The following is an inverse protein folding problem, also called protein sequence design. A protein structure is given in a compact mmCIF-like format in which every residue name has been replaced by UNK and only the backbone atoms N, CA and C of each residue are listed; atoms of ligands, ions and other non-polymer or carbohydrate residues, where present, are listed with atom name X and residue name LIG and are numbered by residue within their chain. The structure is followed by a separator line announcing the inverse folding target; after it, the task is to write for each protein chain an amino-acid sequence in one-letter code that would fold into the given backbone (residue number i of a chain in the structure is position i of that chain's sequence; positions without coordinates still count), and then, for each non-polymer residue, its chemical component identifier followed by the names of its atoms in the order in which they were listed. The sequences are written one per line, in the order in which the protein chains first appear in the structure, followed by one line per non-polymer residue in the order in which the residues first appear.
data_IF_591166727947
#
_entry.id   IF_591166727947
#
_cell.length_a   1.000
_cell.length_b   1.000
_cell.length_c   1.000
_cell.angle_alpha   90.00
_cell.angle_beta   90.00
_cell.angle_gamma   90.00
#
_symmetry.space_group_name_H-M   'P 1'
#
loop_
_entity.id
_entity.type
_entity.pdbx_description
1 polymer ?
#
# COMPACT_ATOMS: atom_id res chain seq x y z
N UNK A 1 -38.78 3.34 -8.94
CA UNK A 1 -39.20 2.59 -7.45
C UNK A 1 -37.81 2.84 -6.56
N UNK A 2 -38.30 3.67 -5.64
CA UNK A 2 -37.27 3.90 -5.00
C UNK A 2 -36.58 3.17 -4.04
N UNK A 3 -35.03 3.21 -3.62
CA UNK A 3 -34.21 2.56 -3.37
C UNK A 3 -33.80 3.29 -1.91
N UNK A 4 -33.53 2.24 -0.56
CA UNK A 4 -33.99 3.09 0.31
C UNK A 4 -32.40 3.16 1.05
N UNK A 5 -32.19 4.17 1.96
CA UNK A 5 -31.25 4.13 3.02
C UNK A 5 -29.99 3.55 3.24
N UNK A 6 -28.76 3.60 3.19
CA UNK A 6 -27.86 3.21 4.16
C UNK A 6 -26.87 4.01 5.13
N UNK A 7 -27.77 4.00 6.13
CA UNK A 7 -27.05 5.21 7.46
C UNK A 7 -25.63 4.33 7.59
N UNK A 8 -25.24 5.18 7.91
CA UNK A 8 -23.32 5.45 8.80
C UNK A 8 -23.49 6.11 9.38
N UNK A 9 -23.50 5.94 10.44
CA UNK A 9 -23.23 6.68 12.11
C UNK A 9 -21.99 6.77 12.19
N UNK A 10 -20.91 7.64 11.63
CA UNK A 10 -19.70 7.84 12.70
C UNK A 10 -19.89 8.68 13.66
N UNK A 11 -19.45 7.81 14.87
CA UNK A 11 -19.37 8.86 16.20
C UNK A 11 -18.18 10.10 15.67
N UNK A 12 -19.25 11.33 16.08
CA UNK A 12 -17.99 12.98 16.09
C UNK A 12 -18.63 13.41 17.65
N UNK A 13 -17.37 12.76 18.78
CA UNK A 13 -17.22 13.37 20.14
C UNK A 13 -16.33 14.20 20.11
N UNK A 14 -16.99 15.99 20.17
CA UNK A 14 -16.00 17.44 20.90
C UNK A 14 -15.39 16.58 22.12
N UNK A 15 -14.00 17.40 22.47
CA UNK A 15 -14.19 17.49 24.41
C UNK A 15 -13.42 18.66 24.27
N UNK A 16 -13.58 19.86 25.12
CA UNK A 16 -12.71 21.17 24.95
C UNK A 16 -12.66 21.37 26.26
N UNK A 17 -11.16 21.93 26.74
CA UNK A 17 -10.73 23.00 28.36
C UNK A 17 -10.07 22.27 29.09
N UNK A 18 -9.00 22.64 29.86
CA UNK A 18 -8.80 23.90 30.20
C UNK A 18 -7.30 23.79 30.62
N UNK A 19 -6.96 24.77 31.21
CA UNK A 19 -4.91 24.68 30.79
C UNK A 19 -4.42 24.63 32.14
N UNK A 20 -3.56 24.34 32.75
CA UNK A 20 -2.33 24.52 33.36
C UNK A 20 -0.94 25.23 33.70
N UNK A 21 -0.89 26.29 34.46
CA UNK A 21 0.06 27.17 34.53
C UNK A 21 1.10 26.55 35.03
N UNK A 22 2.17 26.92 34.20
CA UNK A 22 3.31 26.10 35.25
C UNK A 22 4.59 27.62 34.80
N UNK A 23 5.37 28.59 36.09
CA UNK A 23 5.77 29.04 35.77
C UNK A 23 7.54 28.82 36.15
N UNK A 24 8.23 29.37 34.20
CA UNK A 24 9.50 29.58 34.72
C UNK A 24 11.22 28.62 34.76
N UNK A 25 11.43 28.46 33.69
CA UNK A 25 12.66 29.05 33.43
C UNK A 25 13.64 29.72 32.08
N UNK A 26 13.65 30.90 32.22
CA UNK A 26 13.91 31.81 30.97
C UNK A 26 15.27 30.73 29.78
N UNK A 27 14.85 29.98 28.91
CA UNK A 27 16.19 29.71 28.15
C UNK A 27 16.76 30.89 27.36
N UNK A 28 17.89 30.80 27.44
CA UNK A 28 17.77 32.10 26.40
C UNK A 28 17.36 31.81 24.44
N UNK A 29 16.54 32.30 24.32
CA UNK A 29 16.35 32.18 22.66
C UNK A 29 17.19 32.09 21.91
N UNK A 30 17.27 30.86 21.24
CA UNK A 30 17.85 30.85 19.85
C UNK A 30 17.32 31.42 19.19
N UNK A 31 18.68 32.23 18.60
CA UNK A 31 18.22 33.35 17.56
C UNK A 31 17.30 32.74 16.43
N UNK A 32 16.66 32.25 16.06
CA UNK A 32 15.72 31.80 14.23
C UNK A 32 16.22 33.03 13.62
N UNK A 33 17.23 33.12 13.19
CA UNK A 33 17.47 33.56 12.26
C UNK A 33 16.69 33.50 10.47
N UNK A 34 16.84 33.84 9.87
CA UNK A 34 16.22 33.20 9.10
C UNK A 34 16.85 32.39 7.98
N UNK A 35 15.78 31.55 7.58
CA UNK A 35 16.08 30.08 7.02
C UNK A 35 17.67 30.09 5.97
N UNK A 36 18.68 30.10 6.36
CA UNK A 36 19.57 29.97 5.63
C UNK A 36 19.81 28.54 4.40
N UNK A 37 19.57 29.19 3.51
CA UNK A 37 19.29 28.07 2.25
C UNK A 37 20.29 26.93 2.01
N UNK A 38 19.22 25.92 2.43
CA UNK A 38 20.01 24.85 1.95
C UNK A 38 21.34 24.89 3.18
N UNK A 39 21.43 24.69 4.24
CA UNK A 39 22.99 24.15 5.05
C UNK A 39 22.92 23.59 6.21
N UNK A 40 21.49 23.36 6.12
CA UNK A 40 21.02 22.84 7.48
C UNK A 40 21.25 21.09 8.37
N UNK A 41 21.12 20.52 8.88
CA UNK A 41 21.78 19.50 9.41
C UNK A 41 21.04 18.27 8.12
N UNK A 42 19.07 18.93 8.42
CA UNK A 42 18.25 18.22 6.94
C UNK A 42 19.16 17.42 6.19
N UNK A 43 19.84 18.50 5.76
CA UNK A 43 19.80 18.06 3.85
C UNK A 43 21.73 17.56 4.13
N UNK A 44 22.69 17.83 4.59
CA UNK A 44 23.86 17.01 5.46
C UNK A 44 23.23 15.65 5.31
N UNK A 45 22.41 15.40 6.40
CA UNK A 45 21.43 14.01 6.37
C UNK A 45 21.63 13.51 5.50
N UNK A 46 20.74 14.00 4.84
CA UNK A 46 20.07 13.49 3.20
C UNK A 46 21.46 13.04 2.53
N UNK A 47 21.92 13.94 2.17
CA UNK A 47 23.52 13.75 1.13
C UNK A 47 24.37 12.69 1.38
N UNK A 48 24.15 12.67 3.34
CA UNK A 48 25.54 11.31 3.95
C UNK A 48 24.67 10.33 3.28
N UNK A 49 23.14 10.11 3.91
CA UNK A 49 22.46 8.88 2.75
C UNK A 49 22.92 8.83 2.02
N UNK A 50 22.73 9.46 0.38
CA UNK A 50 22.42 9.22 -0.68
C UNK A 50 23.70 8.64 -0.90
N UNK A 51 25.21 9.28 0.07
CA UNK A 51 26.19 8.72 -0.61
C UNK A 51 26.94 7.41 -0.43
N UNK A 52 26.66 6.99 0.70
CA UNK A 52 26.75 5.72 1.40
C UNK A 52 25.78 4.17 0.65
N UNK A 53 24.23 4.86 0.51
CA UNK A 53 23.91 3.84 -0.34
C UNK A 53 24.69 3.82 -1.75
N UNK A 54 24.92 4.81 -2.32
CA UNK A 54 24.97 4.63 -4.02
C UNK A 54 26.53 4.25 -3.59
N UNK A 55 27.54 4.42 -3.13
CA UNK A 55 28.40 3.49 -2.76
C UNK A 55 28.36 2.00 -1.96
N UNK A 56 27.73 1.75 -1.14
CA UNK A 56 27.20 0.39 -0.61
C UNK A 56 28.50 0.23 0.71
N UNK A 57 29.96 0.71 0.42
CA UNK A 57 30.70 0.29 1.31
C UNK A 57 31.74 2.04 0.83
N UNK A 58 32.48 2.38 2.45
CA UNK A 58 32.49 4.04 1.89
C UNK A 58 33.95 4.44 3.42
N UNK A 59 34.25 5.20 4.00
CA UNK A 59 34.56 5.81 4.76
C UNK A 59 34.18 6.94 5.13
N UNK A 60 34.24 7.58 6.57
CA UNK A 60 33.91 8.86 7.03
C UNK A 60 34.83 10.14 6.44
N UNK A 61 36.10 9.61 5.97
CA UNK A 61 37.08 10.69 5.31
C UNK A 61 36.18 10.91 4.27
N UNK A 62 35.67 9.55 3.31
CA UNK A 62 35.65 9.89 2.11
C UNK A 62 34.06 10.76 2.06
N UNK A 63 33.05 10.43 2.62
CA UNK A 63 31.61 11.03 2.23
C UNK A 63 32.20 12.74 2.90
N UNK A 64 33.32 12.74 4.18
CA UNK A 64 33.02 14.17 4.16
C UNK A 64 33.83 14.73 3.41
N UNK A 65 34.99 14.63 3.06
CA UNK A 65 35.54 14.66 1.88
C UNK A 65 35.37 15.12 0.48
N UNK A 66 34.35 14.63 -0.18
CA UNK A 66 33.08 14.55 -1.08
C UNK A 66 31.70 15.71 -0.81
N UNK A 67 31.45 15.59 0.52
CA UNK A 67 30.54 16.80 0.41
C UNK A 67 31.14 18.33 0.74
N UNK A 68 32.55 18.52 1.49
CA UNK A 68 32.59 19.66 1.48
C UNK A 68 33.17 19.79 0.18
N UNK A 69 33.81 19.63 -1.45
CA UNK A 69 34.06 19.30 -2.35
C UNK A 69 32.54 20.07 -3.32
N UNK A 70 31.63 19.14 -2.93
CA UNK A 70 30.10 19.29 -3.69
C UNK A 70 29.60 20.97 -3.27
N UNK A 71 30.20 21.17 -2.29
CA UNK A 71 29.31 22.38 -1.20
C UNK A 71 30.21 23.87 -1.26
N UNK A 72 31.38 23.22 -1.66
CA UNK A 72 32.06 24.62 -1.81
C UNK A 72 32.19 24.93 -3.61
N UNK A 73 32.01 24.54 -4.21
CA UNK A 73 32.33 24.37 -5.66
C UNK A 73 31.31 25.85 -6.19
N UNK A 74 31.97 26.41 -6.75
CA UNK A 74 31.32 27.68 -6.78
C UNK A 74 30.23 27.82 -7.73
N UNK A 75 30.40 26.91 -8.87
CA UNK A 75 29.03 26.58 -9.82
C UNK A 75 27.97 25.86 -9.20
N UNK A 76 27.64 25.44 -7.37
CA UNK A 76 26.70 24.78 -7.28
C UNK A 76 25.92 25.62 -6.01
N UNK A 77 27.32 26.48 -5.57
CA UNK A 77 26.46 27.71 -4.62
C UNK A 77 25.63 28.90 -5.15
N UNK A 78 24.14 29.54 -4.86
CA UNK A 78 23.41 30.41 -4.96
C UNK A 78 24.28 31.61 -4.30
N UNK A 79 24.91 31.96 -3.62
CA UNK A 79 25.71 33.08 -2.38
C UNK A 79 27.46 32.71 -3.41
N UNK A 80 27.32 34.12 -3.58
CA UNK A 80 28.96 34.72 -3.74
C UNK A 80 29.78 34.40 -2.75
N UNK A 81 31.11 33.92 -2.84
CA UNK A 81 32.02 33.76 -1.29
C UNK A 81 31.92 35.65 -0.81
N UNK A 82 31.97 35.27 0.45
CA UNK A 82 31.61 36.97 1.43
C UNK A 82 33.06 37.13 1.37
N UNK A 83 32.78 38.17 0.16
CA UNK A 83 34.55 39.43 0.27
C UNK A 83 35.51 39.95 1.70
N UNK A 84 34.36 39.33 2.52
CA UNK A 84 35.18 40.18 4.12
C UNK A 84 35.64 39.42 4.75
N UNK A 85 35.21 37.62 4.27
CA UNK A 85 35.78 36.38 5.34
C UNK A 85 36.72 35.55 4.30
N UNK A 86 38.07 35.65 4.19
CA UNK A 86 38.87 34.55 3.61
C UNK A 86 38.86 33.17 4.83
N UNK A 87 38.20 33.50 5.52
CA UNK A 87 38.38 31.64 6.28
C UNK A 87 37.17 31.50 6.46
N UNK A 88 35.87 31.38 5.35
CA UNK A 88 34.75 30.82 5.19
C UNK A 88 34.59 29.41 5.12
N UNK A 89 35.68 29.39 3.61
CA UNK A 89 35.57 27.76 3.20
C UNK A 89 36.20 26.90 4.37
N UNK A 90 37.13 27.29 5.30
CA UNK A 90 37.73 26.49 6.47
C UNK A 90 36.48 26.02 7.19
N UNK A 91 35.51 26.92 7.82
CA UNK A 91 34.82 27.17 8.82
C UNK A 91 33.65 26.22 8.07
N UNK A 92 33.00 26.14 6.94
CA UNK A 92 31.99 25.42 5.97
C UNK A 92 32.57 24.05 6.28
N UNK A 93 33.93 23.52 5.85
CA UNK A 93 34.55 22.51 5.66
C UNK A 93 34.59 22.00 7.27
N UNK A 94 34.89 22.40 8.38
CA UNK A 94 34.49 22.06 9.66
C UNK A 94 33.23 21.79 9.97
N UNK A 95 32.34 22.96 9.59
CA UNK A 95 31.08 22.53 9.88
C UNK A 95 30.40 20.85 9.41
N UNK A 96 30.33 21.09 7.96
CA UNK A 96 30.16 19.65 6.95
C UNK A 96 30.52 18.60 7.83
N UNK A 97 32.01 18.42 8.10
CA UNK A 97 32.63 17.78 8.76
C UNK A 97 31.81 17.08 10.43
N UNK A 98 31.87 17.84 10.88
CA UNK A 98 30.90 18.02 12.03
C UNK A 98 29.41 17.49 11.71
N UNK A 99 28.92 17.62 11.16
CA UNK A 99 27.59 17.62 10.72
C UNK A 99 27.05 15.77 10.06
N UNK A 100 28.34 15.60 9.31
CA UNK A 100 28.74 13.92 8.94
C UNK A 100 28.24 13.10 10.06
N UNK A 101 29.16 13.44 11.14
CA UNK A 101 29.05 12.67 12.09
C UNK A 101 28.04 12.25 12.67
N UNK A 102 27.27 13.91 12.81
CA UNK A 102 25.75 13.65 13.01
C UNK A 102 24.57 12.65 12.47
N UNK A 103 24.71 12.67 11.45
CA UNK A 103 23.86 12.30 10.54
C UNK A 103 24.23 10.53 10.59
N UNK A 104 26.00 10.13 10.44
CA UNK A 104 25.90 8.55 10.42
C UNK A 104 25.81 8.27 11.84
N UNK A 105 25.56 8.71 13.03
CA UNK A 105 25.70 7.90 14.31
C UNK A 105 23.96 8.07 14.58
N UNK A 106 22.94 8.93 13.73
CA UNK A 106 21.82 8.43 13.58
C UNK A 106 21.23 7.39 12.40
N UNK A 107 21.94 7.45 11.49
CA UNK A 107 21.54 6.14 10.45
C UNK A 107 22.46 5.17 10.97
N UNK A 108 23.13 4.93 11.85
CA UNK A 108 23.67 3.64 12.68
C UNK A 108 22.56 3.72 13.48
N UNK A 109 22.50 4.46 14.37
CA UNK A 109 21.18 3.97 15.39
C UNK A 109 20.00 3.45 14.86
N UNK A 110 19.74 3.84 13.92
CA UNK A 110 18.24 3.22 12.93
C UNK A 110 18.85 1.94 12.15
N UNK A 111 20.00 1.34 12.10
CA UNK A 111 20.41 0.11 11.79
C UNK A 111 20.44 0.27 10.18
N UNK A 112 20.24 1.67 9.76
CA UNK A 112 20.76 1.87 8.23
C UNK A 112 21.81 1.80 7.68
N UNK A 113 22.89 1.51 8.64
CA UNK A 113 24.40 1.68 8.13
C UNK A 113 25.11 0.90 9.17
N UNK A 114 26.45 -0.36 9.05
CA UNK A 114 26.92 -0.73 9.87
C UNK A 114 28.10 0.18 9.82
N UNK A 115 28.59 0.21 10.76
CA UNK A 115 30.36 0.56 10.94
C UNK A 115 30.99 -0.37 11.94
N UNK A 116 32.62 -0.76 10.95
CA UNK A 116 33.38 -1.67 11.59
C UNK A 116 34.65 -1.07 11.35
N UNK A 117 35.10 -0.47 12.41
CA UNK A 117 36.36 0.48 12.85
C UNK A 117 36.12 1.45 11.54
N UNK A 118 37.04 1.74 10.56
CA UNK A 118 36.87 3.00 9.25
C UNK A 118 35.67 2.64 8.37
N UNK A 119 35.04 1.53 8.09
CA UNK A 119 34.52 0.63 6.93
C UNK A 119 32.87 1.42 7.73
N UNK A 120 32.55 1.88 6.94
CA UNK A 120 30.83 2.20 6.84
C UNK A 120 30.60 1.20 5.94
N UNK A 121 29.27 0.36 5.84
CA UNK A 121 28.42 -0.26 5.36
C UNK A 121 26.86 0.07 5.40
N UNK A 122 26.19 0.29 3.77
CA UNK A 122 24.90 0.60 3.55
C UNK A 122 23.99 -0.73 3.86
N UNK A 123 23.15 -0.97 4.61
CA UNK A 123 22.49 -1.91 5.47
C UNK A 123 21.03 -1.42 4.68
N UNK A 124 20.41 -0.69 4.15
CA UNK A 124 19.56 0.05 3.53
C UNK A 124 18.02 0.48 4.57
N UNK A 125 17.30 0.74 4.04
CA UNK A 125 16.34 1.68 4.57
C UNK A 125 15.36 0.63 5.81
N UNK A 126 14.73 0.67 7.38
CA UNK A 126 13.91 0.11 7.50
C UNK A 126 13.13 -0.79 7.26
N UNK A 127 12.07 -0.11 5.84
CA UNK A 127 11.33 -0.61 5.53
C UNK A 127 11.33 -1.61 4.40
N UNK A 128 12.98 -1.73 4.06
CA UNK A 128 13.10 -2.70 2.68
C UNK A 128 13.69 -4.05 2.98
N UNK A 129 13.59 -4.83 4.29
CA UNK A 129 13.70 -6.11 4.15
C UNK A 129 12.77 -7.15 4.06
N UNK A 130 13.68 -8.09 4.42
CA UNK A 130 13.36 -9.66 3.19
C UNK A 130 11.35 -9.82 3.64
N UNK A 131 11.18 -9.78 5.11
CA UNK A 131 9.94 -9.90 5.75
C UNK A 131 8.77 -9.05 5.30
N UNK A 132 9.27 -7.75 4.51
CA UNK A 132 8.74 -6.66 3.90
C UNK A 132 8.06 -6.89 2.55
N UNK A 133 9.09 -7.74 1.87
CA UNK A 133 9.41 -8.24 0.59
C UNK A 133 8.24 -9.62 0.83
N UNK A 134 8.28 -10.66 1.78
CA UNK A 134 6.87 -11.90 1.71
C UNK A 134 5.71 -11.67 1.96
N UNK A 135 5.65 -10.18 2.90
CA UNK A 135 4.52 -9.57 3.01
C UNK A 135 3.73 -9.29 1.70
N UNK A 136 4.32 -8.79 1.01
CA UNK A 136 3.95 -7.97 -0.41
C UNK A 136 3.46 -9.09 -1.30
N UNK A 137 4.67 -9.67 -1.56
CA UNK A 137 3.92 -11.17 -2.35
C UNK A 137 3.18 -12.00 -1.64
N UNK A 138 2.97 -12.24 0.13
CA UNK A 138 1.61 -12.84 0.20
C UNK A 138 0.35 -11.85 0.14
N UNK A 139 0.26 -10.46 -0.17
CA UNK A 139 -0.86 -9.51 -0.71
C UNK A 139 -1.21 -9.41 -1.98
N UNK A 140 -0.16 -9.53 -2.67
CA UNK A 140 0.09 -10.03 -4.35
C UNK A 140 -0.83 -11.16 -4.60
N UNK A 141 -0.30 -12.05 -3.66
CA UNK A 141 -0.94 -13.43 -4.04
C UNK A 141 -2.54 -13.09 -3.71
N UNK A 142 -3.06 -12.61 -2.75
CA UNK A 142 -4.25 -12.62 -2.20
C UNK A 142 -5.06 -11.69 -3.24
N UNK A 143 -4.47 -10.62 -3.68
CA UNK A 143 -4.79 -9.60 -4.70
C UNK A 143 -5.17 -10.50 -5.87
N UNK A 144 -4.58 -11.01 -6.40
CA UNK A 144 -4.47 -12.03 -7.64
C UNK A 144 -5.36 -13.22 -7.69
N UNK A 145 -5.56 -13.66 -6.58
CA UNK A 145 -6.87 -14.81 -5.96
C UNK A 145 -7.93 -14.35 -6.02
N UNK A 146 -8.21 -12.94 -5.08
CA UNK A 146 -9.44 -12.50 -5.44
C UNK A 146 -10.17 -12.02 -6.65
N UNK A 147 -8.84 -11.27 -7.81
CA UNK A 147 -9.31 -11.09 -8.98
C UNK A 147 -9.47 -12.36 -9.73
N UNK A 148 -9.15 -13.72 -9.41
CA UNK A 148 -9.08 -14.47 -10.54
C UNK A 148 -10.55 -15.43 -10.12
N UNK A 149 -11.13 -15.25 -8.69
CA UNK A 149 -12.47 -15.47 -7.84
C UNK A 149 -13.40 -14.58 -8.96
N UNK A 150 -13.40 -12.65 -9.36
CA UNK A 150 -14.18 -12.51 -9.59
C UNK A 150 -14.39 -12.62 -11.10
N UNK A 151 -13.24 -12.89 -11.95
CA UNK A 151 -12.98 -13.27 -13.52
C UNK A 151 -13.96 -14.40 -13.63
N UNK A 152 -13.83 -15.08 -12.69
CA UNK A 152 -14.76 -16.51 -12.93
C UNK A 152 -15.80 -16.47 -12.57
N UNK A 153 -16.56 -15.74 -11.70
CA UNK A 153 -17.37 -15.49 -11.26
C UNK A 153 -18.43 -14.39 -12.47
N UNK A 154 -17.85 -13.58 -12.94
CA UNK A 154 -17.99 -12.73 -13.74
C UNK A 154 -18.30 -13.45 -15.47
N UNK A 155 -17.47 -14.53 -15.56
CA UNK A 155 -17.85 -15.32 -16.79
C UNK A 155 -19.18 -16.46 -16.69
N UNK A 156 -19.27 -16.88 -15.62
CA UNK A 156 -20.88 -17.83 -15.00
C UNK A 156 -21.45 -17.15 -15.20
N UNK A 157 -21.69 -15.18 -14.96
CA UNK A 157 -22.93 -14.87 -14.46
C UNK A 157 -23.11 -14.61 -16.54
N UNK A 158 -21.91 -14.03 -17.21
CA UNK A 158 -21.90 -14.10 -18.77
C UNK A 158 -22.77 -14.84 -19.05
N UNK A 159 -21.99 -15.95 -19.18
CA UNK A 159 -22.67 -17.03 -19.86
C UNK A 159 -24.19 -17.55 -19.43
N UNK A 160 -24.65 -17.43 -18.20
CA UNK A 160 -25.87 -17.57 -17.66
C UNK A 160 -27.10 -16.41 -18.81
N UNK A 161 -27.06 -15.23 -18.68
CA UNK A 161 -27.06 -13.86 -19.21
C UNK A 161 -27.13 -14.54 -20.62
N UNK A 162 -26.42 -15.38 -21.32
CA UNK A 162 -26.03 -15.72 -22.72
C UNK A 162 -27.34 -16.53 -23.04
N UNK A 163 -27.48 -17.82 -21.86
CA UNK A 163 -28.05 -18.56 -22.26
C UNK A 163 -29.97 -17.91 -22.01
N UNK A 164 -29.71 -17.46 -21.12
CA UNK A 164 -31.10 -16.83 -20.97
C UNK A 164 -31.87 -16.18 -22.15
N UNK A 165 -31.01 -15.38 -22.52
CA UNK A 165 -31.76 -14.17 -23.71
C UNK A 165 -31.43 -15.39 -24.64
N UNK A 166 -30.99 -16.49 -24.98
CA UNK A 166 -30.47 -17.06 -26.20
C UNK A 166 -32.31 -18.35 -26.05
N UNK A 167 -32.53 -18.64 -24.61
CA UNK A 167 -33.63 -19.53 -24.08
C UNK A 167 -35.14 -18.76 -24.90
N UNK A 168 -35.05 -17.41 -24.11
CA UNK A 168 -36.29 -16.38 -24.13
C UNK A 168 -36.05 -16.02 -25.77
N UNK A 169 -35.73 -15.63 -26.83
CA UNK A 169 -35.66 -15.47 -28.15
C UNK A 169 -36.05 -16.70 -29.03
N UNK A 170 -35.41 -18.16 -28.74
CA UNK A 170 -35.93 -19.01 -28.95
C UNK A 170 -37.26 -19.53 -28.96
N UNK A 171 -37.82 -19.20 -27.16
CA UNK A 171 -39.03 -19.42 -27.35
C UNK A 171 -40.19 -18.46 -27.80
N UNK A 172 -39.72 -17.38 -27.75
CA UNK A 172 -40.49 -16.25 -28.84
C UNK A 172 -40.62 -16.58 -29.83
N UNK A 173 -39.73 -17.13 -31.03
CA UNK A 173 -40.17 -17.32 -32.08
C UNK A 173 -40.93 -18.77 -32.41
N UNK A 174 -40.66 -19.63 -31.29
CA UNK A 174 -41.43 -20.28 -31.23
C UNK A 174 -42.92 -20.44 -31.03
N UNK A 175 -43.53 -19.24 -30.31
CA UNK A 175 -44.64 -18.96 -29.96
C UNK A 175 -45.20 -17.63 -31.32
N UNK A 176 -44.09 -17.44 -31.87
CA UNK A 176 -44.88 -16.59 -33.28
C UNK A 176 -44.93 -17.25 -34.43
N UNK A 177 -44.51 -18.75 -34.42
CA UNK A 177 -44.34 -19.03 -35.84
C UNK A 177 -45.84 -20.51 -35.55
N UNK A 178 -46.34 -20.33 -34.17
CA UNK A 178 -47.38 -21.22 -34.44
C UNK A 178 -47.38 -22.63 -33.67
N UNK A 179 -45.66 -22.78 -33.72
CA UNK A 179 -45.34 -24.27 -33.34
C UNK A 179 -45.58 -24.03 -31.47
N UNK A 180 -46.16 -23.80 -30.73
CA UNK A 180 -46.41 -24.00 -29.88
C UNK A 180 -46.05 -25.05 -29.12
N UNK A 181 -44.90 -25.24 -27.56
CA UNK A 181 -45.18 -26.22 -27.15
C UNK A 181 -46.45 -26.62 -26.35
N UNK A 182 -46.52 -27.82 -26.49
CA UNK A 182 -47.64 -28.66 -25.37
C UNK A 182 -47.53 -28.74 -24.17
N UNK A 183 -46.58 -28.19 -23.35
CA UNK A 183 -46.30 -28.24 -22.07
C UNK A 183 -44.64 -27.16 -22.11
N UNK A 184 -44.30 -27.45 -20.59
CA UNK A 184 -42.95 -26.42 -20.31
C UNK A 184 -42.18 -26.75 -18.89
N UNK A 185 -41.37 -26.57 -18.58
CA UNK A 185 -40.82 -26.40 -17.04
C UNK A 185 -40.57 -24.59 -17.21
N UNK A 186 -41.34 -23.76 -16.12
CA UNK A 186 -40.27 -22.56 -15.87
C UNK A 186 -39.72 -22.51 -14.87
N UNK A 187 -38.71 -21.64 -15.15
CA UNK A 187 -37.18 -21.20 -14.16
C UNK A 187 -37.60 -20.74 -13.07
N UNK A 188 -36.87 -20.59 -11.74
CA UNK A 188 -36.26 -21.78 -11.58
C UNK A 188 -36.66 -22.83 -11.40
N UNK A 189 -35.83 -23.90 -11.57
CA UNK A 189 -35.75 -25.44 -11.17
C UNK A 189 -34.66 -25.90 -10.98
N UNK A 190 -34.73 -27.02 -10.47
CA UNK A 190 -33.55 -27.94 -10.18
C UNK A 190 -34.09 -29.52 -10.93
N UNK A 191 -33.32 -30.07 -11.82
CA UNK A 191 -32.92 -31.19 -12.07
C UNK A 191 -32.63 -32.00 -11.37
N UNK A 192 -33.02 -33.45 -11.22
CA UNK A 192 -32.62 -34.95 -10.82
C UNK A 192 -32.86 -35.52 -11.41
N UNK A 193 -31.62 -36.26 -12.03
CA UNK A 193 -31.74 -37.36 -12.90
C UNK A 193 -30.80 -38.76 -12.15
N UNK A 194 -31.95 -40.18 -12.42
CA UNK A 194 -30.99 -41.34 -12.49
C UNK A 194 -30.80 -41.92 -13.13
N UNK A 195 -30.80 -43.31 -13.13
CA UNK A 195 -30.45 -44.50 -13.43
C UNK A 195 -32.13 -44.91 -13.90
N UNK A 196 -32.22 -45.36 -15.39
CA UNK A 196 -33.75 -45.33 -15.92
C UNK A 196 -34.37 -46.79 -15.16
N UNK A 197 -33.39 -47.60 -14.60
CA UNK A 197 -33.88 -48.57 -13.51
C UNK A 197 -34.15 -48.66 -11.77
N UNK A 198 -33.40 -47.35 -11.87
CA UNK A 198 -33.39 -46.75 -10.44
C UNK A 198 -34.82 -46.81 -9.90
N UNK A 199 -35.43 -47.80 -8.80
CA UNK A 199 -36.40 -47.44 -7.65
C UNK A 199 -36.38 -45.87 -6.94
N UNK A 200 -37.16 -45.11 -6.77
CA UNK A 200 -37.01 -43.98 -6.01
C UNK A 200 -38.56 -44.12 -5.42
N UNK A 201 -37.74 -43.69 -3.80
CA UNK A 201 -38.98 -43.60 -3.11
C UNK A 201 -39.19 -42.00 -2.89
N UNK A 202 -40.24 -41.59 -2.67
CA UNK A 202 -40.52 -40.18 -2.44
C UNK A 202 -41.53 -39.62 -1.49
N UNK A 203 -41.36 -38.95 -0.66
CA UNK A 203 -41.73 -38.52 0.26
C UNK A 203 -41.96 -36.55 0.63
N UNK A 204 -43.26 -36.81 0.51
CA UNK A 204 -43.79 -35.20 0.28
C UNK A 204 -44.04 -34.55 1.70
N UNK A 205 -43.63 -33.76 2.70
CA UNK A 205 -44.88 -33.02 3.62
C UNK A 205 -45.87 -32.54 3.39
N UNK A 206 -46.71 -32.60 4.31
CA UNK A 206 -47.96 -32.31 4.22
C UNK A 206 -48.31 -30.62 3.66
N UNK A 207 -47.34 -30.03 4.41
CA UNK A 207 -47.00 -28.43 3.98
C UNK A 207 -46.00 -28.09 2.67
N UNK A 208 -45.41 -29.51 2.09
CA UNK A 208 -44.81 -29.64 0.99
C UNK A 208 -43.83 -28.52 0.76
N UNK A 209 -43.04 -28.00 2.35
CA UNK A 209 -41.99 -27.66 2.18
C UNK A 209 -40.48 -28.62 2.58
N UNK A 210 -40.76 -30.00 2.97
CA UNK A 210 -39.65 -30.89 2.76
C UNK A 210 -40.25 -31.71 1.49
N UNK A 211 -39.29 -32.32 0.86
CA UNK A 211 -39.39 -33.56 -0.02
C UNK A 211 -38.02 -34.21 0.44
N UNK A 212 -38.75 -35.50 0.29
CA UNK A 212 -37.22 -36.83 0.90
C UNK A 212 -37.41 -37.57 -0.43
N UNK A 213 -36.30 -37.32 -0.85
CA UNK A 213 -35.80 -38.82 -1.96
C UNK A 213 -35.61 -39.84 -1.09
N UNK A 214 -35.71 -41.32 -1.27
CA UNK A 214 -34.55 -42.13 -1.24
C UNK A 214 -34.34 -43.14 -2.62
N UNK A 215 -33.07 -43.02 -2.88
CA UNK A 215 -32.31 -43.47 -4.27
C UNK A 215 -32.17 -44.75 -3.83
N UNK A 216 -33.00 -45.63 -3.90
CA UNK A 216 -32.97 -47.37 -3.73
C UNK A 216 -31.64 -47.91 -5.03
N UNK A 217 -30.67 -48.05 -4.78
CA UNK A 217 -29.38 -48.59 -5.23
C UNK A 217 -29.07 -50.21 -5.54
#
# INVERSE_FOLDING_TARGET
LRLNNLDINGDDAPSSQAPISIKKKKRRAAAVGPDKGGRGLRQFSMKVCEKVESKGRTTYNEVADELVAEFTDPNNNIEPPDPDNPNAQQYDEKNIRRRVYDALNVLMAMDIISKDKKEIQWKGLPRTSINDIEELQADLAGVKGRIEKKSAYLQELQDQYLGMQNLINRNEQLYGSGNIPTGGVALPFILIQTRPHATVEVEISEDMQLVHFDFNT
#
